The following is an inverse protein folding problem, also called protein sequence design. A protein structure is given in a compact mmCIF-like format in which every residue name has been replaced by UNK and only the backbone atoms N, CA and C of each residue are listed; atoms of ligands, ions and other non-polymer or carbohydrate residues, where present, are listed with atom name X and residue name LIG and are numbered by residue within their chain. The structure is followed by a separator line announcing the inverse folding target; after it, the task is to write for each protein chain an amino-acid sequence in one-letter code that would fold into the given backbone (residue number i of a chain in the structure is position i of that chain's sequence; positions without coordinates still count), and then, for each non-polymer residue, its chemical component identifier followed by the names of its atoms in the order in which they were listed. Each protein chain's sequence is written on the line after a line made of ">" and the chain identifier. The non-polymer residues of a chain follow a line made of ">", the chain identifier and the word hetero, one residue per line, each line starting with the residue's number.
data_IF_773990087416
#
_entry.id   IF_773990087416
#
_cell.length_a   1.000
_cell.length_b   1.000
_cell.length_c   1.000
_cell.angle_alpha   90.00
_cell.angle_beta   90.00
_cell.angle_gamma   90.00
#
_symmetry.space_group_name_H-M   'P 1'
#
loop_
_entity.id
_entity.type
_entity.pdbx_description
1 polymer ?
#
# COMPACT_ATOMS: atom_id res chain seq x y z
N UNK A 1 34.73 18.41 -24.95
CA UNK A 1 34.15 18.68 -23.78
C UNK A 1 33.91 17.05 -23.29
N UNK A 2 34.65 16.80 -22.68
CA UNK A 2 34.50 15.49 -21.66
C UNK A 2 35.69 15.14 -20.36
N UNK A 3 35.50 16.27 -19.75
CA UNK A 3 36.15 16.56 -18.51
C UNK A 3 35.48 16.19 -17.24
N UNK A 4 33.84 16.02 -16.98
CA UNK A 4 33.22 16.33 -16.03
C UNK A 4 32.93 14.70 -15.54
N UNK A 5 33.05 13.81 -15.90
CA UNK A 5 33.47 12.26 -15.36
C UNK A 5 34.40 11.72 -14.70
N UNK A 6 35.41 12.37 -14.94
CA UNK A 6 36.67 12.20 -13.91
C UNK A 6 37.07 12.92 -12.90
N UNK A 7 36.96 13.77 -12.65
CA UNK A 7 36.92 14.65 -11.43
C UNK A 7 35.74 14.32 -10.43
N UNK A 8 35.16 13.57 -10.44
CA UNK A 8 33.73 12.87 -9.75
C UNK A 8 34.41 11.83 -9.10
N UNK A 9 34.91 10.86 -10.23
CA UNK A 9 35.25 9.26 -9.97
C UNK A 9 36.63 9.27 -8.65
N UNK A 10 37.46 10.41 -8.72
CA UNK A 10 38.82 10.60 -7.96
C UNK A 10 37.74 11.14 -6.98
N UNK A 11 36.91 11.82 -6.43
CA UNK A 11 36.90 12.61 -5.24
C UNK A 11 36.36 11.97 -4.26
N UNK A 12 35.39 10.46 -4.58
CA UNK A 12 35.24 9.72 -3.09
C UNK A 12 35.87 8.94 -2.98
N UNK A 13 36.54 7.91 -4.21
CA UNK A 13 37.68 7.37 -3.66
C UNK A 13 38.60 8.05 -2.73
N UNK A 14 39.20 9.39 -2.82
CA UNK A 14 39.66 10.21 -1.86
C UNK A 14 38.64 10.51 -0.81
N UNK A 15 37.69 9.96 -0.19
CA UNK A 15 37.04 10.51 0.84
C UNK A 15 37.43 10.20 2.17
N UNK A 16 37.23 10.30 3.30
CA UNK A 16 37.76 10.03 4.21
C UNK A 16 36.90 9.02 4.99
N UNK A 17 37.60 7.98 5.57
CA UNK A 17 36.09 7.55 6.46
C UNK A 17 35.32 7.74 7.44
N UNK A 18 35.90 9.51 8.00
CA UNK A 18 34.91 9.93 8.26
C UNK A 18 33.94 10.43 7.45
N UNK A 19 34.02 10.89 6.27
CA UNK A 19 33.21 11.10 4.93
C UNK A 19 32.17 9.99 4.97
N UNK A 20 33.23 8.67 4.79
CA UNK A 20 31.43 8.10 4.27
C UNK A 20 30.95 7.42 5.76
N UNK A 21 31.22 7.38 6.89
CA UNK A 21 30.65 7.25 8.04
C UNK A 21 29.32 8.15 7.92
N UNK A 22 30.20 9.59 7.74
CA UNK A 22 28.66 10.80 7.88
C UNK A 22 27.50 10.37 6.60
N UNK A 23 27.84 10.30 5.26
CA UNK A 23 27.17 9.54 4.72
C UNK A 23 26.28 8.56 4.95
N UNK A 24 26.78 7.53 5.21
CA UNK A 24 25.83 6.44 6.30
C UNK A 24 24.69 6.57 6.73
N UNK A 25 25.61 7.27 7.89
CA UNK A 25 24.59 8.31 9.39
C UNK A 25 23.57 8.89 8.40
N UNK A 26 23.82 9.96 7.49
CA UNK A 26 22.55 10.80 6.27
C UNK A 26 21.47 9.78 5.90
N UNK A 27 21.95 8.62 5.17
CA UNK A 27 21.14 7.88 4.60
C UNK A 27 20.24 7.11 5.52
N UNK A 28 20.73 6.53 6.76
CA UNK A 28 19.77 5.87 7.97
C UNK A 28 19.05 6.59 8.43
N UNK A 29 19.24 8.47 9.03
CA UNK A 29 18.43 9.00 9.11
C UNK A 29 17.09 9.73 7.70
N UNK A 30 17.63 9.59 6.66
CA UNK A 30 16.45 9.98 5.54
C UNK A 30 15.63 9.07 5.72
N UNK A 31 15.81 7.24 5.71
CA UNK A 31 15.47 6.13 5.49
C UNK A 31 14.44 6.15 6.77
N UNK A 32 14.44 6.45 8.16
CA UNK A 32 13.90 6.38 8.91
C UNK A 32 12.74 7.44 8.93
N UNK A 33 12.80 8.70 8.63
CA UNK A 33 11.59 10.12 7.94
C UNK A 33 11.41 9.56 7.28
N UNK A 34 11.67 8.52 6.23
CA UNK A 34 10.87 8.27 4.96
C UNK A 34 9.74 7.29 5.63
N UNK A 35 10.16 6.18 6.71
CA UNK A 35 9.85 5.48 7.17
C UNK A 35 8.22 5.81 8.24
N UNK A 36 8.68 6.90 8.73
CA UNK A 36 7.39 7.54 9.79
C UNK A 36 6.80 7.98 8.68
N UNK A 37 7.10 9.16 7.84
CA UNK A 37 6.65 9.83 6.88
C UNK A 37 5.55 8.79 6.39
N UNK A 38 5.96 7.94 5.59
CA UNK A 38 5.06 6.63 5.21
C UNK A 38 3.99 6.22 6.41
N UNK A 39 4.39 6.12 7.55
CA UNK A 39 3.59 5.45 8.50
C UNK A 39 2.12 6.65 9.10
N UNK A 40 2.40 8.02 9.18
CA UNK A 40 1.71 9.19 9.13
C UNK A 40 0.98 9.13 7.96
N UNK A 41 1.36 9.15 6.74
CA UNK A 41 0.64 9.16 5.59
C UNK A 41 -0.15 7.56 5.69
N UNK A 42 0.08 6.49 5.61
CA UNK A 42 -0.78 5.78 5.82
C UNK A 42 -2.16 5.81 6.85
N UNK A 43 -1.66 6.01 7.89
CA UNK A 43 -2.09 6.22 9.39
C UNK A 43 -3.84 7.53 8.84
N UNK A 44 -3.17 8.60 8.52
CA UNK A 44 -4.21 9.47 8.18
C UNK A 44 -5.28 8.78 6.92
N UNK A 45 -4.61 8.36 5.75
CA UNK A 45 -5.35 7.68 4.75
C UNK A 45 -6.59 6.51 5.66
N UNK A 46 -6.52 6.18 6.44
CA UNK A 46 -6.93 4.94 7.10
C UNK A 46 -7.79 5.66 8.12
N UNK A 47 -7.70 6.72 8.48
CA UNK A 47 -8.89 7.54 9.12
C UNK A 47 -9.65 7.85 8.66
N UNK A 48 -9.24 8.68 7.11
CA UNK A 48 -10.32 9.29 6.62
C UNK A 48 -11.74 8.49 6.04
N UNK A 49 -12.72 9.17 5.80
CA UNK A 49 -13.82 8.53 5.90
C UNK A 49 -14.09 8.57 4.31
N UNK A 50 -14.68 7.10 3.79
CA UNK A 50 -14.82 6.51 2.83
C UNK A 50 -15.95 6.96 2.12
N UNK A 51 -15.74 7.89 0.57
CA UNK A 51 -16.83 8.79 0.42
C UNK A 51 -17.80 7.90 -0.37
N UNK A 52 -18.89 8.39 -0.29
CA UNK A 52 -20.32 7.90 -0.48
C UNK A 52 -20.22 7.34 -2.66
N UNK A 53 -19.76 8.15 -3.09
CA UNK A 53 -19.42 7.99 -4.34
C UNK A 53 -18.56 6.83 -4.07
N UNK A 54 -17.28 6.36 -3.87
CA UNK A 54 -16.99 5.47 -3.98
C UNK A 54 -17.18 4.35 -3.48
N UNK A 55 -18.35 4.22 -2.41
CA UNK A 55 -18.98 3.34 -2.17
C UNK A 55 -20.32 2.44 -2.86
N UNK A 56 -20.57 3.69 -3.64
CA UNK A 56 -21.82 3.46 -4.80
C UNK A 56 -21.09 2.86 -6.37
N UNK A 57 -19.83 2.90 -6.18
CA UNK A 57 -19.18 2.57 -7.51
C UNK A 57 -18.70 1.07 -7.03
N UNK A 58 -18.70 0.70 -5.99
CA UNK A 58 -17.89 -0.70 -5.82
C UNK A 58 -19.20 -1.97 -6.30
N UNK A 59 -18.17 -3.13 -6.77
CA UNK A 59 -18.86 -4.23 -7.39
C UNK A 59 -20.00 -5.00 -6.48
N UNK A 60 -21.21 -5.29 -7.06
CA UNK A 60 -22.15 -6.29 -6.40
C UNK A 60 -21.87 -7.20 -5.36
N UNK A 61 -20.62 -7.58 -5.73
CA UNK A 61 -20.23 -8.80 -5.08
C UNK A 61 -18.74 -8.87 -4.71
N UNK A 62 -18.13 -9.17 -3.90
CA UNK A 62 -16.61 -8.98 -3.54
C UNK A 62 -15.87 -10.01 -4.46
N UNK A 63 -16.45 -11.11 -4.61
CA UNK A 63 -16.10 -12.03 -6.02
C UNK A 63 -16.11 -11.45 -6.85
N UNK A 64 -17.03 -10.41 -7.91
CA UNK A 64 -16.41 -9.86 -8.84
C UNK A 64 -15.65 -8.97 -8.61
N UNK A 65 -15.32 -8.45 -7.85
CA UNK A 65 -14.24 -7.47 -7.35
C UNK A 65 -12.88 -8.29 -7.49
N UNK A 66 -12.17 -9.23 -6.59
CA UNK A 66 -11.29 -9.74 -6.92
C UNK A 66 -10.92 -11.01 -8.27
N UNK A 67 -12.32 -11.39 -8.53
CA UNK A 67 -12.25 -12.53 -9.64
C UNK A 67 -12.15 -13.70 -8.74
N UNK A 68 -12.22 -14.99 -9.85
CA UNK A 68 -12.64 -16.00 -9.46
C UNK A 68 -11.20 -16.72 -9.07
N UNK A 69 -10.26 -16.56 -9.00
CA UNK A 69 -9.22 -17.37 -9.30
C UNK A 69 -8.79 -16.88 -7.70
N UNK A 70 -8.57 -15.49 -7.39
CA UNK A 70 -8.16 -15.04 -5.97
C UNK A 70 -9.21 -15.55 -5.02
N UNK A 71 -10.83 -15.07 -5.15
CA UNK A 71 -11.94 -15.46 -4.69
C UNK A 71 -11.66 -17.00 -3.97
N UNK A 72 -11.43 -17.96 -5.15
CA UNK A 72 -11.61 -19.42 -4.34
C UNK A 72 -10.40 -19.42 -3.55
N UNK A 73 -9.16 -19.03 -3.92
CA UNK A 73 -7.98 -19.48 -2.80
C UNK A 73 -8.53 -18.36 -1.36
N UNK A 74 -8.76 -17.14 -1.20
CA UNK A 74 -9.25 -16.67 -0.17
C UNK A 74 -10.38 -17.25 0.43
N UNK A 75 -11.53 -18.14 -0.27
CA UNK A 75 -12.49 -18.98 0.97
C UNK A 75 -11.92 -19.89 1.24
N UNK A 76 -10.65 -21.00 1.00
CA UNK A 76 -10.12 -21.86 1.81
C UNK A 76 -10.11 -22.36 3.09
N UNK A 77 -10.83 -22.94 3.54
CA UNK A 77 -10.26 -23.36 5.26
C UNK A 77 -9.13 -23.41 5.59
N UNK A 78 -7.78 -23.57 4.50
CA UNK A 78 -6.63 -23.94 4.97
C UNK A 78 -6.16 -22.63 5.52
N UNK A 79 -4.97 -22.38 6.09
CA UNK A 79 -4.29 -21.16 6.44
C UNK A 79 -4.15 -20.15 5.78
N UNK A 80 -4.27 -19.09 5.66
CA UNK A 80 -4.20 -17.85 4.51
C UNK A 80 -2.55 -17.69 4.35
N UNK A 81 -1.99 -18.16 3.56
CA UNK A 81 -0.59 -17.77 2.93
C UNK A 81 -1.25 -16.61 1.67
N UNK A 82 -0.95 -15.00 2.19
CA UNK A 82 -0.88 -14.48 1.11
C UNK A 82 -0.08 -14.46 0.02
N UNK A 83 1.55 -14.59 0.70
CA UNK A 83 2.97 -14.72 0.04
C UNK A 83 2.29 -15.58 -1.34
N UNK A 84 1.83 -16.99 -0.92
CA UNK A 84 1.90 -17.74 -1.85
C UNK A 84 0.73 -17.41 -2.93
N UNK A 85 -0.62 -16.99 -2.62
CA UNK A 85 -1.32 -16.21 -3.52
C UNK A 85 -0.71 -14.96 -4.52
N UNK A 86 0.06 -14.56 -3.78
CA UNK A 86 0.72 -13.57 -5.05
C UNK A 86 1.66 -14.06 -5.18
N UNK A 87 2.65 -14.75 -5.54
CA UNK A 87 3.66 -15.84 -5.96
C UNK A 87 3.07 -15.99 -7.17
N UNK A 88 1.52 -17.03 -7.28
CA UNK A 88 0.60 -17.13 -8.17
C UNK A 88 -0.06 -16.66 -8.95
N UNK A 89 0.11 -15.44 -8.76
CA UNK A 89 -0.60 -13.84 -9.83
C UNK A 89 0.40 -13.63 -11.24
N UNK A 90 -0.08 -13.63 -11.97
CA UNK A 90 1.25 -12.94 -13.08
C UNK A 90 1.68 -11.26 -12.84
N UNK A 91 1.94 -10.81 -11.75
CA UNK A 91 2.35 -9.29 -11.69
C UNK A 91 3.56 -9.26 -12.28
N UNK A 92 3.54 -8.34 -13.42
CA UNK A 92 4.52 -8.41 -14.26
C UNK A 92 5.28 -6.74 -14.10
N UNK A 93 4.39 -5.75 -13.49
CA UNK A 93 4.23 -4.25 -13.55
C UNK A 93 3.57 -3.84 -12.21
N UNK A 94 3.83 -2.37 -12.31
CA UNK A 94 3.61 -2.13 -10.71
C UNK A 94 1.85 -1.68 -10.89
N UNK A 95 1.92 -1.42 -12.58
CA UNK A 95 0.19 -1.16 -12.92
C UNK A 95 -0.31 -2.28 -12.46
N UNK A 96 0.10 -3.28 -12.20
CA UNK A 96 -0.34 -4.53 -12.62
C UNK A 96 -0.86 -4.93 -10.87
N UNK A 97 0.01 -4.65 -10.00
CA UNK A 97 -0.20 -4.35 -8.94
C UNK A 97 -1.12 -3.49 -7.88
N UNK A 98 -0.87 -2.41 -8.61
CA UNK A 98 -1.74 -1.29 -8.82
C UNK A 98 -3.61 -1.67 -8.47
N UNK A 99 -4.21 -2.34 -9.61
CA UNK A 99 -5.08 -3.14 -10.17
C UNK A 99 -5.58 -3.92 -9.16
N UNK A 100 -4.43 -5.23 -9.32
CA UNK A 100 -5.28 -5.73 -8.00
C UNK A 100 -5.16 -5.43 -6.53
N UNK A 101 -4.51 -4.48 -5.81
CA UNK A 101 -4.72 -3.40 -4.60
C UNK A 101 -5.79 -3.08 -4.90
N UNK A 102 -6.25 -2.50 -5.99
CA UNK A 102 -7.63 -1.73 -6.27
C UNK A 102 -8.87 -2.79 -6.20
N UNK A 103 -9.03 -3.92 -6.71
CA UNK A 103 -9.63 -5.44 -6.73
C UNK A 103 -9.60 -5.67 -5.55
N UNK A 104 -8.49 -5.72 -4.83
CA UNK A 104 -8.60 -6.70 -3.38
C UNK A 104 -9.36 -5.30 -2.34
N UNK A 105 -8.95 -4.25 -2.34
CA UNK A 105 -9.57 -3.01 -1.20
C UNK A 105 -10.85 -2.88 -1.54
N UNK A 106 -11.48 -2.79 -3.28
CA UNK A 106 -12.70 -2.57 -3.16
C UNK A 106 -13.20 -3.67 -2.92
N UNK A 107 -13.09 -5.05 -2.69
CA UNK A 107 -13.81 -6.31 -2.46
C UNK A 107 -13.55 -6.82 -0.76
N UNK A 108 -12.77 -6.15 -0.66
CA UNK A 108 -13.11 -5.80 1.55
C UNK A 108 -14.00 -5.23 1.52
N UNK A 109 -14.35 -3.74 1.17
CA UNK A 109 -15.15 -2.93 1.95
C UNK A 109 -16.57 -3.32 1.01
N UNK A 110 -16.69 -4.08 -0.02
CA UNK A 110 -18.11 -4.99 0.02
C UNK A 110 -18.39 -5.95 1.15
N UNK A 111 -17.15 -6.66 1.48
CA UNK A 111 -17.19 -7.96 2.29
C UNK A 111 -18.15 -7.25 3.92
N UNK A 112 -17.00 -5.91 3.94
CA UNK A 112 -17.77 -5.32 5.39
C UNK A 112 -18.59 -4.85 5.81
N UNK A 113 -18.80 -4.32 3.63
CA UNK A 113 -20.28 -3.57 3.98
C UNK A 113 -21.88 -4.73 4.24
N UNK A 114 -21.13 -6.04 3.77
CA UNK A 114 -22.43 -7.43 3.86
C UNK A 114 -22.29 -7.37 4.92
N UNK A 115 -21.06 -7.56 6.23
CA UNK A 115 -21.33 -8.11 7.53
C UNK A 115 -22.26 -7.46 8.53
N UNK A 116 -22.23 -5.82 7.78
CA UNK A 116 -23.09 -4.52 8.77
C UNK A 116 -24.55 -5.11 8.11
N UNK A 117 -25.08 -5.08 6.94
CA UNK A 117 -26.63 -5.04 7.28
C UNK A 117 -27.25 -6.15 7.00
N UNK A 118 -26.67 -7.35 7.80
CA UNK A 118 -27.72 -8.78 8.32
C UNK A 118 -28.14 -8.17 9.26
N UNK A 119 -27.80 -7.61 9.97
CA UNK A 119 -28.88 -7.04 11.41
C UNK A 119 -30.06 -6.88 11.62
N UNK A 120 -30.84 -7.23 10.15
CA UNK A 120 -32.13 -6.32 10.41
C UNK A 120 -33.37 -7.31 9.42
N UNK A 121 -32.93 -8.50 9.49
CA UNK A 121 -33.67 -9.48 8.72
C UNK A 121 -34.41 -10.42 9.74
N UNK A 122 -35.30 -10.56 10.53
CA UNK A 122 -36.09 -12.07 10.10
C UNK A 122 -35.45 -13.07 11.41
N UNK A 123 -36.24 -13.81 12.69
CA UNK A 123 -35.39 -14.91 12.72
C UNK A 123 -35.51 -16.22 12.63
N UNK A 124 -36.34 -16.27 11.55
CA UNK A 124 -35.72 -18.17 10.64
C UNK A 124 -34.86 -17.93 9.68
N UNK A 125 -34.21 -17.11 9.65
CA UNK A 125 -32.31 -17.05 8.78
C UNK A 125 -31.35 -17.24 9.06
N UNK A 126 -31.47 -16.99 10.67
CA UNK A 126 -30.15 -16.68 11.81
C UNK A 126 -29.15 -17.92 11.04
N UNK A 127 -29.46 -18.66 10.76
CA UNK A 127 -28.28 -20.10 10.91
C UNK A 127 -27.72 -19.49 9.87
N UNK A 128 -28.32 -19.89 8.42
CA UNK A 128 -27.09 -19.70 7.22
C UNK A 128 -26.56 -17.77 7.26
N UNK A 129 -27.23 -17.06 7.81
CA UNK A 129 -27.11 -15.67 8.22
C UNK A 129 -25.85 -15.44 8.97
N UNK A 130 -25.60 -16.41 9.98
CA UNK A 130 -24.15 -16.11 10.74
C UNK A 130 -23.27 -17.12 10.20
N UNK A 131 -23.44 -17.52 9.48
CA UNK A 131 -22.47 -18.45 8.58
C UNK A 131 -21.59 -17.36 7.34
N UNK A 132 -22.94 -17.01 6.75
CA UNK A 132 -22.41 -15.65 5.52
C UNK A 132 -21.59 -14.52 6.24
N UNK A 133 -22.65 -14.14 7.84
CA UNK A 133 -21.74 -13.11 8.28
C UNK A 133 -20.30 -13.42 8.58
N UNK A 134 -19.93 -14.47 9.44
CA UNK A 134 -18.36 -14.93 9.67
C UNK A 134 -17.74 -14.69 8.78
N UNK A 135 -18.32 -15.74 7.15
CA UNK A 135 -17.43 -15.73 6.12
C UNK A 135 -17.09 -14.75 5.46
N UNK A 136 -17.73 -13.14 5.09
CA UNK A 136 -17.33 -12.12 4.84
C UNK A 136 -16.43 -11.25 5.85
N UNK A 137 -17.21 -11.81 7.14
CA UNK A 137 -15.63 -10.40 8.14
C UNK A 137 -14.20 -11.63 7.92
N UNK A 138 -14.37 -13.14 7.81
CA UNK A 138 -13.24 -13.57 7.38
C UNK A 138 -12.48 -13.42 5.90
N UNK A 139 -13.09 -13.28 4.80
CA UNK A 139 -12.99 -12.28 3.62
C UNK A 139 -11.97 -11.16 3.83
N UNK A 140 -12.91 -10.30 4.53
CA UNK A 140 -12.64 -8.89 4.75
C UNK A 140 -11.36 -9.24 5.13
N UNK A 141 -11.08 -9.51 6.66
CA UNK A 141 -9.80 -9.67 7.08
C UNK A 141 -8.51 -10.62 6.21
N UNK A 142 -8.99 -11.26 5.41
CA UNK A 142 -7.91 -12.24 3.86
C UNK A 142 -7.52 -11.20 3.32
N UNK A 143 -8.63 -10.22 2.67
CA UNK A 143 -8.36 -9.17 2.20
C UNK A 143 -7.55 -8.07 2.38
N UNK A 144 -7.53 -7.56 3.57
CA UNK A 144 -6.65 -6.66 4.51
C UNK A 144 -5.22 -7.35 4.66
N UNK A 145 -5.24 -8.24 5.15
CA UNK A 145 -4.05 -8.71 4.92
C UNK A 145 -2.85 -8.66 3.57
N UNK A 146 -3.73 -9.14 2.57
CA UNK A 146 -3.50 -9.67 1.34
C UNK A 146 -2.86 -8.04 0.95
N UNK A 147 -3.71 -6.75 1.10
CA UNK A 147 -3.79 -5.49 0.47
C UNK A 147 -2.34 -5.11 1.35
N UNK A 148 -2.18 -5.72 2.42
CA UNK A 148 -0.51 -5.40 3.23
C UNK A 148 0.75 -5.92 3.11
N UNK A 149 0.13 -7.31 2.75
CA UNK A 149 1.65 -8.15 1.81
C UNK A 149 1.89 -7.29 0.59
N UNK A 150 0.78 -7.12 -0.22
CA UNK A 150 1.27 -6.61 -1.57
C UNK A 150 1.72 -5.03 -2.05
N UNK A 151 1.36 -4.48 -0.29
CA UNK A 151 1.95 -3.21 -0.27
C UNK A 151 3.61 -3.11 0.46
N UNK A 152 3.65 -4.41 1.05
CA UNK A 152 4.96 -4.40 1.42
C UNK A 152 6.08 -5.25 0.19
N UNK A 153 5.69 -5.83 -0.63
CA UNK A 153 6.19 -6.30 -1.88
C UNK A 153 6.28 -5.12 -2.93
N UNK A 154 5.37 -4.22 -2.79
CA UNK A 154 5.38 -3.23 -3.86
C UNK A 154 5.31 -2.23 -3.13
N UNK A 155 7.05 -1.39 -2.20
CA UNK A 155 6.95 0.04 -1.21
C UNK A 155 6.88 1.25 -2.28
N UNK A 156 7.27 1.00 -3.50
CA UNK A 156 6.84 2.02 -3.95
C UNK A 156 4.99 2.09 -4.49
N UNK A 157 4.50 1.25 -4.56
CA UNK A 157 3.00 1.03 -5.08
C UNK A 157 2.27 2.50 -5.33
N UNK A 158 2.24 3.38 -6.77
CA UNK A 158 0.95 4.45 -6.34
C UNK A 158 0.14 3.94 -5.26
N UNK A 159 -0.82 5.50 -5.16
CA UNK A 159 -2.01 5.16 -4.50
C UNK A 159 -3.07 5.16 -5.14
N UNK A 160 -3.48 4.19 -4.16
CA UNK A 160 -5.27 3.35 -4.38
C UNK A 160 -5.98 4.51 -5.47
N UNK A 161 -6.98 4.20 -6.07
CA UNK A 161 -8.62 4.62 -6.31
C UNK A 161 -9.13 5.13 -5.11
N UNK A 162 -9.17 3.97 -3.97
CA UNK A 162 -9.94 4.68 -1.99
C UNK A 162 -9.01 5.74 -1.89
N UNK A 163 -8.04 6.04 -2.15
CA UNK A 163 -6.75 6.91 -1.23
C UNK A 163 -7.71 8.32 -2.36
N UNK A 164 -6.97 8.06 -3.57
CA UNK A 164 -7.27 9.03 -4.15
C UNK A 164 -8.70 9.82 -4.00
N UNK A 165 -9.77 8.82 -3.97
CA UNK A 165 -11.02 9.04 -3.48
C UNK A 165 -10.91 10.11 -2.06
N UNK A 166 -10.49 9.29 -0.68
CA UNK A 166 -10.63 10.05 0.10
C UNK A 166 -9.90 11.22 0.12
N UNK A 167 -8.72 11.23 -0.28
CA UNK A 167 -7.91 12.68 -0.68
C UNK A 167 -8.97 13.56 -1.43
N UNK A 168 -9.57 13.33 -2.52
CA UNK A 168 -10.39 14.42 -3.24
C UNK A 168 -11.47 14.48 -2.30
N UNK A 169 -12.11 13.91 -1.66
CA UNK A 169 -13.19 14.24 -0.78
C UNK A 169 -13.64 14.28 0.84
N UNK A 170 -11.99 14.51 0.85
CA UNK A 170 -11.96 14.48 2.96
C UNK A 170 -12.42 16.56 2.94
N UNK A 171 -13.19 16.30 3.72
CA UNK A 171 -13.65 17.47 4.69
C UNK A 171 -12.62 17.97 5.69
N UNK A 172 -11.95 17.05 6.44
CA UNK A 172 -10.96 17.37 7.54
C UNK A 172 -10.07 18.50 7.09
N UNK A 173 -9.94 19.50 7.29
CA UNK A 173 -8.77 20.46 6.70
C UNK A 173 -7.28 19.41 7.60
N UNK A 174 -7.39 19.05 8.88
CA UNK A 174 -6.53 18.73 9.57
C UNK A 174 -6.13 17.52 9.02
N UNK A 175 -6.88 16.42 8.33
CA UNK A 175 -6.12 15.70 7.88
C UNK A 175 -5.50 15.44 6.64
N UNK A 176 -6.31 16.62 6.37
CA UNK A 176 -5.86 16.82 4.53
C UNK A 176 -4.55 17.77 5.02
N UNK A 177 -3.85 18.38 5.31
CA UNK A 177 -2.55 19.03 5.97
C UNK A 177 -1.68 17.70 6.26
N UNK A 178 -1.87 17.17 7.16
CA UNK A 178 -1.29 15.95 7.67
C UNK A 178 -0.80 14.86 6.48
N UNK A 179 -1.62 14.31 5.64
CA UNK A 179 -1.84 13.78 4.45
C UNK A 179 -0.50 14.11 3.20
N UNK A 180 -1.22 15.51 3.35
CA UNK A 180 0.27 16.16 1.96
C UNK A 180 1.64 16.18 2.17
N UNK A 181 1.65 16.86 3.89
CA UNK A 181 2.99 17.18 4.85
C UNK A 181 3.78 15.89 4.75
N UNK A 182 2.99 14.80 5.05
CA UNK A 182 3.91 13.58 5.36
C UNK A 182 3.95 12.74 4.13
N UNK A 183 2.96 12.90 2.67
CA UNK A 183 3.40 12.75 1.07
C UNK A 183 4.36 13.37 0.75
N UNK A 184 4.85 14.75 0.76
CA UNK A 184 5.74 15.52 0.21
C UNK A 184 7.05 15.12 1.20
N UNK A 185 7.23 15.23 2.31
CA UNK A 185 8.20 14.37 2.91
C UNK A 185 8.81 12.85 2.56
N UNK A 186 7.93 12.20 2.18
CA UNK A 186 7.85 11.10 1.82
C UNK A 186 8.48 10.59 0.61
N UNK A 187 8.37 11.75 -0.73
CA UNK A 187 8.94 12.39 -1.99
C UNK A 187 9.86 12.76 -1.99
N UNK A 188 10.41 13.57 -1.39
CA UNK A 188 11.48 14.66 -0.58
C UNK A 188 12.85 13.40 -0.33
N UNK A 189 12.33 12.67 0.59
CA UNK A 189 13.21 11.61 1.37
C UNK A 189 13.76 10.55 0.25
N UNK A 190 13.00 10.11 -0.88
CA UNK A 190 13.06 8.91 -1.31
C UNK A 190 13.96 9.54 -2.55
N UNK A 191 13.82 10.83 -3.31
CA UNK A 191 14.21 11.49 -4.06
C UNK A 191 16.39 11.52 -3.49
N UNK A 192 16.11 11.90 -1.90
CA UNK A 192 17.02 12.10 -1.53
C UNK A 192 17.92 10.64 -0.94
N UNK A 193 17.09 9.68 -1.40
CA UNK A 193 18.07 8.65 -1.21
C UNK A 193 18.29 7.92 -2.35
N UNK A 194 17.77 7.73 -3.60
CA UNK A 194 18.31 7.94 -4.83
C UNK A 194 19.50 8.51 -5.51
N UNK A 195 19.37 9.84 -5.22
CA UNK A 195 20.37 10.77 -5.21
C UNK A 195 21.85 9.79 -4.54
N UNK A 196 21.68 9.76 -3.27
CA UNK A 196 22.78 9.15 -2.19
C UNK A 196 23.41 7.89 -2.96
N UNK A 197 21.90 7.08 -3.66
CA UNK A 197 22.46 5.66 -4.13
C UNK A 197 23.46 5.90 -5.17
N UNK A 198 22.88 6.72 -5.96
CA UNK A 198 23.78 6.88 -7.58
C UNK A 198 25.26 7.35 -7.21
N UNK A 199 25.35 7.78 -5.93
CA UNK A 199 26.81 8.72 -5.58
C UNK A 199 27.89 7.43 -5.55
N UNK A 200 27.04 6.59 -4.63
CA UNK A 200 27.64 5.37 -4.10
C UNK A 200 27.90 3.77 -5.26
N UNK A 201 26.70 3.85 -5.95
CA UNK A 201 26.74 3.15 -7.16
C UNK A 201 27.94 3.54 -8.40
N UNK A 202 28.07 4.57 -8.64
CA UNK A 202 29.42 4.90 -9.84
C UNK A 202 30.54 4.96 -9.12
N UNK A 203 30.65 4.10 -7.64
CA UNK A 203 31.93 4.31 -7.17
C UNK A 203 32.54 2.81 -6.73
N UNK A 204 31.59 1.54 -7.37
CA UNK A 204 31.71 0.29 -7.36
C UNK A 204 31.93 -0.19 -8.53
N UNK A 205 31.89 0.08 -9.72
CA UNK A 205 32.15 -0.26 -11.35
C UNK A 205 33.50 0.84 -11.64
#
# INVERSE_FOLDING_TARGET
>A
MKNGGCLFHVFLTLASEGAQRALQKRRDCANQIHKAAMAINNSILAEMEVPESYMASLPKSGRLGVGDSIYRYMSTIEPFSPDHLLDGLNISSEHDALEIADRVEASMHVWLKASMHTSKSSWDMVKDLVADENKNQILASKAETLLLCLKQRYPGLSQTTLDTSKIQYNKDVGQAILESYSRVLEVCMAAIFAEQMNVTASDAA
#
